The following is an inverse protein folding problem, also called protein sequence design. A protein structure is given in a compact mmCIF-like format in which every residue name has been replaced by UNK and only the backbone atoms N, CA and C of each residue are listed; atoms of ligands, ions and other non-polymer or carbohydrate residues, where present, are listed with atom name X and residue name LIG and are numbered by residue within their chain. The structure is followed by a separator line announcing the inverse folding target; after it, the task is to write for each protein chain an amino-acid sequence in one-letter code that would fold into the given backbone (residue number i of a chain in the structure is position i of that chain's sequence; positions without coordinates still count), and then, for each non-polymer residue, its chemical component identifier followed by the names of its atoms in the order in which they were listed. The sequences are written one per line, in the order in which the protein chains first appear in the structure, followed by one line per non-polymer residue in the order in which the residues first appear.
data_IF_703702550140
#
_entry.id   IF_703702550140
#
_cell.length_a   1.000
_cell.length_b   1.000
_cell.length_c   1.000
_cell.angle_alpha   90.00
_cell.angle_beta   90.00
_cell.angle_gamma   90.00
#
_symmetry.space_group_name_H-M   'P 1'
#
loop_
_entity.id
_entity.type
_entity.pdbx_description
1 polymer ?
#
# COMPACT_ATOMS: atom_id res chain seq x y z
N UNK A 1 7.58 3.16 1.75
CA UNK A 1 7.21 3.41 1.84
C UNK A 1 6.95 4.96 3.58
N UNK A 2 7.98 4.89 4.36
CA UNK A 2 8.16 5.72 5.07
C UNK A 2 7.96 7.54 4.58
N UNK A 3 8.72 7.39 3.15
CA UNK A 3 7.80 8.78 2.30
C UNK A 3 6.96 9.17 1.85
N UNK A 4 6.16 7.76 1.27
CA UNK A 4 4.71 7.80 0.92
C UNK A 4 3.89 8.19 1.80
N UNK A 5 4.11 7.76 3.16
CA UNK A 5 3.06 7.90 4.14
C UNK A 5 3.39 9.16 5.23
N UNK A 6 4.03 9.87 4.40
CA UNK A 6 4.84 11.05 5.79
C UNK A 6 3.83 12.42 5.51
N UNK A 7 2.46 12.30 4.71
CA UNK A 7 1.31 13.08 4.31
C UNK A 7 0.10 12.53 5.21
N UNK A 8 0.59 11.39 5.77
CA UNK A 8 -1.01 10.76 6.10
C UNK A 8 -1.09 10.94 7.29
N UNK A 9 -2.24 10.88 7.88
CA UNK A 9 -2.45 10.95 9.66
C UNK A 9 -2.66 9.46 9.61
N UNK A 10 -1.93 9.04 10.70
CA UNK A 10 -1.12 7.66 10.93
C UNK A 10 -1.94 7.56 12.82
N UNK A 11 -2.57 6.49 13.11
CA UNK A 11 -3.27 6.28 14.57
C UNK A 11 -2.40 4.73 14.78
N UNK A 12 -1.70 5.14 16.09
CA UNK A 12 -1.07 3.70 16.33
C UNK A 12 0.34 3.38 15.88
N UNK A 13 0.41 2.17 16.01
CA UNK A 13 2.00 1.67 15.45
C UNK A 13 1.93 1.04 14.00
N UNK A 14 2.39 1.33 13.42
CA UNK A 14 2.54 0.78 12.28
C UNK A 14 3.60 -0.05 11.84
N UNK A 15 3.84 -1.53 11.83
CA UNK A 15 4.82 -2.30 11.16
C UNK A 15 4.80 -1.89 9.83
N UNK A 16 5.27 -1.18 9.27
CA UNK A 16 6.00 -1.14 7.66
C UNK A 16 6.93 -1.83 7.27
N UNK A 17 7.70 -2.88 8.28
CA UNK A 17 8.73 -3.79 7.96
C UNK A 17 7.87 -5.36 7.19
N UNK A 18 6.72 -5.51 8.22
CA UNK A 18 5.55 -6.33 7.56
C UNK A 18 4.98 -5.67 6.06
N UNK A 19 4.48 -4.89 6.12
CA UNK A 19 3.87 -4.07 4.88
C UNK A 19 4.64 -4.56 3.37
N UNK A 20 5.88 -4.16 3.99
CA UNK A 20 7.33 -4.00 2.72
C UNK A 20 7.40 -5.50 2.27
N UNK A 21 6.93 -6.38 3.77
CA UNK A 21 7.52 -7.96 2.99
C UNK A 21 5.80 -8.34 2.45
N UNK A 22 5.07 -7.93 2.59
CA UNK A 22 3.65 -8.51 2.22
C UNK A 22 3.53 -7.51 0.30
N UNK A 23 4.32 -6.40 0.43
CA UNK A 23 4.21 -5.53 -1.13
C UNK A 23 5.59 -6.56 -1.84
N UNK A 24 5.86 -7.71 -2.07
CA UNK A 24 6.90 -8.51 -3.02
C UNK A 24 6.40 -7.91 -4.26
N UNK A 25 7.33 -7.84 -5.31
CA UNK A 25 6.78 -7.37 -6.60
C UNK A 25 6.57 -6.31 -7.07
N UNK A 26 5.75 -4.92 -6.22
CA UNK A 26 5.81 -4.22 -5.97
C UNK A 26 6.23 -3.47 -6.45
N UNK A 27 6.13 -1.92 -7.57
CA UNK A 27 6.60 -1.37 -7.44
C UNK A 27 6.85 0.42 -6.44
N UNK A 28 7.69 1.40 -7.21
CA UNK A 28 7.18 2.40 -6.24
C UNK A 28 6.05 3.34 -6.73
N UNK A 29 5.48 3.18 -7.52
CA UNK A 29 4.02 3.78 -7.78
C UNK A 29 3.07 2.66 -7.11
N UNK A 30 3.22 1.13 -7.39
CA UNK A 30 2.22 0.70 -6.50
C UNK A 30 2.26 1.06 -4.80
N UNK A 31 3.32 0.97 -4.32
CA UNK A 31 3.60 1.27 -3.26
C UNK A 31 3.08 3.14 -2.76
N UNK A 32 3.13 3.73 -3.39
CA UNK A 32 2.18 4.95 -3.40
C UNK A 32 0.95 4.82 -3.68
N UNK A 33 0.57 3.42 -4.41
CA UNK A 33 -1.29 3.28 -4.41
C UNK A 33 -1.76 2.55 -2.82
N UNK A 34 -0.94 1.34 -2.84
CA UNK A 34 -1.56 1.57 -1.20
C UNK A 34 -1.40 2.37 0.24
N UNK A 35 -0.52 3.13 -0.13
CA UNK A 35 -0.93 4.25 1.02
C UNK A 35 -2.16 4.75 0.81
N UNK A 36 -2.60 4.93 -1.10
CA UNK A 36 -3.94 6.20 -0.95
C UNK A 36 -4.87 4.93 -0.81
N UNK A 37 -4.72 3.65 -1.58
CA UNK A 37 -5.95 2.67 -0.46
C UNK A 37 -6.37 2.21 0.99
N UNK A 38 -4.73 2.40 1.65
CA UNK A 38 -5.32 2.67 2.66
C UNK A 38 -5.96 3.73 3.76
N UNK A 39 -5.66 5.11 3.17
CA UNK A 39 -6.88 6.11 2.90
C UNK A 39 -8.03 5.89 2.81
N UNK A 40 -8.01 5.44 2.13
CA UNK A 40 -9.35 4.88 1.11
C UNK A 40 -10.59 3.96 2.33
N UNK A 41 -9.71 3.24 2.50
CA UNK A 41 -10.48 1.90 3.75
C UNK A 41 -10.68 2.92 5.10
N UNK A 42 -9.68 4.11 5.70
CA UNK A 42 -9.81 4.38 6.57
C UNK A 42 -10.95 5.36 6.47
N UNK A 43 -11.33 6.33 5.12
CA UNK A 43 -12.69 7.05 5.21
C UNK A 43 -13.81 6.05 4.81
N UNK A 44 -13.76 5.28 4.17
CA UNK A 44 -14.80 4.36 4.10
C UNK A 44 -15.69 3.80 5.85
N UNK A 45 -14.67 3.31 6.78
CA UNK A 45 -14.46 3.58 8.07
C UNK A 45 -15.09 4.86 9.02
N UNK A 46 -15.35 5.79 8.39
CA UNK A 46 -15.25 6.84 9.02
C UNK A 46 -14.32 7.15 10.16
N UNK A 47 -12.96 6.94 9.76
CA UNK A 47 -12.23 7.33 10.06
C UNK A 47 -11.03 8.50 9.70
N UNK A 48 -10.48 9.57 9.95
CA UNK A 48 -9.65 10.37 9.81
C UNK A 48 -8.04 9.73 9.59
N UNK A 49 -8.02 8.81 10.72
CA UNK A 49 -6.96 8.21 10.85
C UNK A 49 -6.16 6.89 9.99
N UNK A 50 -5.76 6.50 9.73
CA UNK A 50 -4.85 5.23 8.81
C UNK A 50 -4.29 4.44 9.93
N UNK A 51 -5.03 2.93 10.46
CA UNK A 51 -4.19 2.23 11.24
C UNK A 51 -3.32 0.91 10.10
N UNK A 52 -3.23 0.09 11.03
CA UNK A 52 -2.05 -1.25 10.33
C UNK A 52 -3.41 -2.00 9.45
N UNK A 53 -4.18 -2.67 10.44
CA UNK A 53 -5.36 -2.83 9.44
C UNK A 53 -6.08 -2.39 8.08
N UNK A 54 -5.62 -1.11 7.89
CA UNK A 54 -5.72 -0.65 6.33
C UNK A 54 -5.05 -0.65 5.56
N UNK A 55 -3.50 -0.36 6.18
CA UNK A 55 -2.26 -0.92 5.05
C UNK A 55 -2.67 -2.49 5.03
N UNK A 56 -2.81 -3.00 5.89
CA UNK A 56 -2.82 -4.75 5.32
C UNK A 56 -3.83 -4.95 4.39
N UNK A 57 -5.14 -4.40 4.59
CA UNK A 57 -6.06 -4.90 3.61
C UNK A 57 -5.70 -3.62 2.48
N UNK A 58 -4.78 -2.55 2.08
CA UNK A 58 -4.43 -2.23 1.05
C UNK A 58 -3.31 -2.65 0.37
N UNK A 59 -2.12 -3.44 0.51
CA UNK A 59 -1.27 -4.16 0.09
C UNK A 59 -2.29 -5.37 -0.08
N UNK A 60 -3.30 -5.81 0.35
CA UNK A 60 -3.66 -7.29 -0.58
C UNK A 60 -4.71 -7.17 -2.05
N UNK A 61 -5.47 -5.81 -1.57
CA UNK A 61 -5.92 -5.39 -3.04
C UNK A 61 -4.84 -5.13 -4.24
N UNK A 62 -3.91 -3.75 -3.79
CA UNK A 62 -3.13 -4.00 -4.72
C UNK A 62 -2.34 -4.96 -5.19
N UNK A 63 -1.88 -6.03 -4.57
CA UNK A 63 -1.06 -7.30 -5.27
C UNK A 63 -1.79 -8.24 -6.09
N UNK A 64 -2.89 -8.37 -5.31
CA UNK A 64 -4.12 -9.03 -6.35
C UNK A 64 -4.19 -8.37 -7.61
N UNK A 65 -4.58 -6.73 -7.65
CA UNK A 65 -5.05 -6.15 -8.96
C UNK A 65 -3.78 -6.24 -10.48
N UNK A 66 -2.42 -5.81 -8.96
CA UNK A 66 -0.95 -6.14 -9.99
C UNK A 66 -1.35 -7.37 -10.81
N UNK A 67 -1.15 -8.68 -9.99
CA UNK A 67 -1.14 -9.87 -10.89
C UNK A 67 -2.18 -10.09 -11.73
N UNK A 68 -3.36 -9.14 -11.88
CA UNK A 68 -4.48 -9.42 -13.03
C UNK A 68 -3.67 -8.49 -14.41
N UNK A 69 -2.49 -7.31 -13.77
CA UNK A 69 -1.65 -6.77 -14.67
C UNK A 69 -0.66 -7.86 -15.37
N UNK A 70 -0.57 -7.21 -17.30
CA UNK A 70 0.55 -7.92 -17.69
C UNK A 70 1.94 -7.66 -16.77
N UNK A 71 2.66 -8.95 -16.83
CA UNK A 71 4.66 -8.60 -16.52
C UNK A 71 4.55 -7.40 -17.26
N UNK A 72 5.10 -6.51 -16.55
CA UNK A 72 5.93 -5.76 -16.86
C UNK A 72 7.54 -6.16 -17.49
N UNK A 73 8.03 -6.85 -18.72
CA UNK A 73 9.12 -7.13 -18.98
C UNK A 73 9.88 -5.86 -19.88
N UNK A 74 10.73 -6.09 -18.82
CA UNK A 74 11.96 -4.93 -19.48
C UNK A 74 12.76 -5.74 -20.48
N UNK A 75 12.55 -4.87 -21.66
CA UNK A 75 13.71 -5.38 -22.95
C UNK A 75 15.13 -5.01 -22.49
N UNK A 76 15.98 -6.18 -22.46
CA UNK A 76 17.58 -5.82 -22.64
C UNK A 76 17.94 -5.06 -23.15
N UNK A 77 18.36 -3.49 -23.38
CA UNK A 77 18.97 -2.90 -24.17
C UNK A 77 20.22 -3.30 -25.05
#
# INVERSE_FOLDING_TARGET
MKIHTSGVAIEGEIDFESIVKMSDGLNGADLRNVVTEAGLFAIKDYRDTVNQDDFNKAVRKVAESKKLEGKLEYQKL
#
